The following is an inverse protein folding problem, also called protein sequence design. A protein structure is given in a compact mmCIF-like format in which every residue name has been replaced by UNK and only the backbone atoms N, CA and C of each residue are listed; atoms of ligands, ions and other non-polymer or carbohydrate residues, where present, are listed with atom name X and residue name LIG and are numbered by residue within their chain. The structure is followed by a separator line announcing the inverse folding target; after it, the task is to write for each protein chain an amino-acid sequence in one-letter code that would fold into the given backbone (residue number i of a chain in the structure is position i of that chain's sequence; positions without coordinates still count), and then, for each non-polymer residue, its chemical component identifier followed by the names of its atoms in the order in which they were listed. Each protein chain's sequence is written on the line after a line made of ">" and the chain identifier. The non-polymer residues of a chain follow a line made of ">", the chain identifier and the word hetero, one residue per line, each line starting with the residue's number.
data_IF_202839957295
#
_entry.id   IF_202839957295
#
_cell.length_a   1.000
_cell.length_b   1.000
_cell.length_c   1.000
_cell.angle_alpha   90.00
_cell.angle_beta   90.00
_cell.angle_gamma   90.00
#
_symmetry.space_group_name_H-M   'P 1'
#
loop_
_entity.id
_entity.type
_entity.pdbx_description
1 polymer ?
#
# COMPACT_ATOMS: atom_id res chain seq x y z
N UNK A 1 19.44 -8.22 -23.12
CA UNK A 1 19.18 -7.12 -24.63
C UNK A 1 19.08 -5.98 -24.36
N UNK A 2 19.84 -4.87 -24.78
CA UNK A 2 19.80 -3.66 -24.94
C UNK A 2 18.30 -3.24 -25.10
N UNK A 3 17.90 -2.12 -23.96
CA UNK A 3 16.49 -1.22 -24.46
C UNK A 3 16.64 -0.74 -26.27
N UNK A 4 17.46 -0.22 -26.61
CA UNK A 4 17.77 0.46 -27.96
C UNK A 4 17.75 -0.62 -28.69
N UNK A 5 18.11 -1.66 -29.16
CA UNK A 5 17.78 -2.67 -29.71
C UNK A 5 16.39 -3.20 -29.81
N UNK A 6 15.57 -3.72 -28.79
CA UNK A 6 14.62 -3.46 -28.44
C UNK A 6 13.40 -2.75 -29.61
N UNK A 7 13.99 -1.22 -28.89
CA UNK A 7 13.21 -0.12 -30.07
C UNK A 7 13.14 -0.77 -31.38
N UNK A 8 14.74 -0.58 -31.75
CA UNK A 8 15.07 -0.68 -33.33
C UNK A 8 14.47 -2.08 -34.05
N UNK A 9 14.40 -3.16 -33.33
CA UNK A 9 14.04 -3.93 -33.64
C UNK A 9 12.62 -4.16 -33.55
N UNK A 10 11.82 -3.63 -32.95
CA UNK A 10 10.41 -3.24 -33.11
C UNK A 10 9.82 -2.34 -33.92
N UNK A 11 10.45 -1.06 -34.56
CA UNK A 11 10.33 -0.32 -35.67
C UNK A 11 10.45 -1.15 -36.99
N UNK A 12 11.19 -1.77 -37.25
CA UNK A 12 11.42 -2.92 -38.26
C UNK A 12 10.72 -3.42 -38.44
N UNK A 13 9.94 -4.53 -37.33
CA UNK A 13 8.71 -5.29 -37.29
C UNK A 13 7.73 -4.57 -37.63
N UNK A 14 7.52 -3.62 -37.04
CA UNK A 14 6.09 -2.80 -37.35
C UNK A 14 6.34 -1.89 -39.13
N UNK A 15 7.45 -1.99 -39.67
CA UNK A 15 7.39 -1.47 -40.98
C UNK A 15 6.81 -2.92 -42.18
N UNK A 16 6.82 -4.00 -41.32
CA UNK A 16 6.44 -5.49 -42.40
C UNK A 16 4.98 -5.79 -42.30
N UNK A 17 4.25 -6.09 -43.45
CA UNK A 17 3.38 -6.87 -42.80
C UNK A 17 3.50 -7.61 -42.18
N UNK A 18 2.14 -8.24 -41.47
CA UNK A 18 2.28 -9.31 -40.17
C UNK A 18 2.68 -10.47 -40.88
N UNK A 19 2.31 -10.66 -42.05
CA UNK A 19 2.52 -12.26 -42.56
C UNK A 19 3.89 -12.40 -43.62
N UNK A 20 4.72 -11.15 -43.27
CA UNK A 20 5.86 -11.00 -44.23
C UNK A 20 6.74 -12.15 -43.60
N UNK A 21 6.91 -13.22 -44.98
CA UNK A 21 8.10 -14.17 -44.05
C UNK A 21 9.66 -13.79 -43.69
N UNK A 22 9.81 -12.53 -43.97
CA UNK A 22 11.27 -11.89 -43.87
C UNK A 22 11.15 -11.45 -42.35
N UNK A 23 10.02 -11.66 -41.58
CA UNK A 23 10.00 -11.14 -39.93
C UNK A 23 10.79 -12.32 -38.88
N UNK A 24 10.44 -13.46 -39.46
CA UNK A 24 11.09 -14.73 -38.89
C UNK A 24 12.24 -14.97 -39.15
N UNK A 25 13.03 -14.06 -39.93
CA UNK A 25 14.05 -14.17 -40.84
C UNK A 25 15.11 -13.41 -39.87
N UNK A 26 14.43 -12.15 -39.54
CA UNK A 26 15.08 -10.90 -38.95
C UNK A 26 15.09 -11.62 -37.17
N UNK A 27 13.97 -11.84 -36.93
CA UNK A 27 13.84 -12.36 -35.71
C UNK A 27 14.49 -13.48 -35.07
N UNK A 28 15.04 -14.46 -36.45
CA UNK A 28 16.54 -15.43 -35.61
C UNK A 28 17.60 -15.33 -35.82
N UNK A 29 18.23 -14.05 -36.99
CA UNK A 29 19.15 -13.21 -36.66
C UNK A 29 19.41 -12.06 -35.41
N UNK A 30 18.89 -11.80 -35.01
CA UNK A 30 18.77 -10.99 -34.07
C UNK A 30 18.60 -11.89 -32.61
N UNK A 31 17.95 -12.96 -32.68
CA UNK A 31 18.18 -13.53 -31.64
C UNK A 31 19.39 -14.41 -31.06
N UNK A 32 20.65 -15.27 -32.80
CA UNK A 32 21.32 -15.03 -32.72
C UNK A 32 22.87 -14.04 -32.65
N UNK A 33 22.14 -12.84 -33.06
CA UNK A 33 23.72 -11.73 -32.49
C UNK A 33 23.26 -11.75 -31.13
N UNK A 34 22.34 -11.55 -30.08
CA UNK A 34 22.54 -11.34 -28.97
C UNK A 34 22.75 -12.48 -28.24
N UNK A 35 22.56 -13.59 -28.41
CA UNK A 35 22.79 -14.88 -27.84
C UNK A 35 21.32 -15.59 -26.95
N UNK A 36 20.57 -15.29 -27.70
CA UNK A 36 19.13 -14.89 -26.74
C UNK A 36 18.15 -16.12 -27.77
N UNK A 37 17.28 -17.16 -27.29
CA UNK A 37 16.11 -17.50 -27.80
C UNK A 37 15.20 -16.68 -28.71
N UNK A 38 14.80 -16.78 -29.34
CA UNK A 38 13.33 -16.24 -30.43
C UNK A 38 12.52 -15.93 -29.38
N UNK A 39 11.97 -16.67 -28.23
CA UNK A 39 10.98 -16.68 -27.41
C UNK A 39 11.12 -15.48 -26.00
N UNK A 40 12.40 -15.15 -25.76
CA UNK A 40 12.93 -14.31 -24.94
C UNK A 40 13.14 -13.29 -26.00
N UNK A 41 13.17 -12.94 -27.11
CA UNK A 41 12.65 -11.66 -27.77
C UNK A 41 11.46 -11.12 -28.00
N UNK A 42 10.44 -12.38 -27.97
CA UNK A 42 8.62 -12.07 -28.15
C UNK A 42 8.61 -11.88 -26.74
N UNK A 43 9.14 -12.54 -25.99
CA UNK A 43 9.07 -12.23 -24.05
C UNK A 43 9.51 -10.17 -23.84
N UNK A 44 10.75 -10.15 -24.26
CA UNK A 44 11.31 -8.73 -24.49
C UNK A 44 10.04 -7.88 -25.30
N UNK A 45 9.58 -8.11 -26.42
CA UNK A 45 8.71 -7.18 -26.98
C UNK A 45 7.65 -7.13 -26.62
N UNK A 46 7.40 -8.37 -25.92
CA UNK A 46 5.67 -7.94 -24.85
C UNK A 46 6.31 -7.05 -24.09
N UNK A 47 7.23 -7.00 -22.97
CA UNK A 47 7.32 -6.68 -21.92
C UNK A 47 7.74 -5.00 -21.87
N UNK A 48 8.07 -4.44 -23.13
CA UNK A 48 8.81 -3.06 -23.55
C UNK A 48 7.51 -1.97 -23.41
N UNK A 49 6.57 -2.57 -23.76
CA UNK A 49 5.27 -1.59 -23.53
C UNK A 49 4.39 -2.04 -22.50
N UNK A 50 4.90 -2.93 -21.64
CA UNK A 50 4.10 -3.04 -19.88
C UNK A 50 4.45 -1.82 -18.49
N UNK A 51 3.95 -0.86 -18.99
CA UNK A 51 4.39 -0.23 -17.50
C UNK A 51 4.34 -1.27 -16.62
N UNK A 52 5.80 -1.55 -15.49
CA UNK A 52 6.17 -2.28 -14.63
C UNK A 52 5.18 -1.75 -13.64
N UNK A 53 4.85 -2.31 -12.75
CA UNK A 53 3.55 -2.23 -11.68
C UNK A 53 4.81 -1.66 -10.84
N UNK A 54 4.34 -0.48 -10.32
CA UNK A 54 5.26 0.02 -9.07
C UNK A 54 5.44 -0.92 -7.58
N UNK A 55 4.11 -1.95 -8.26
CA UNK A 55 4.14 -2.78 -6.78
C UNK A 55 3.47 -4.11 -6.77
N UNK A 56 3.70 -5.15 -6.10
CA UNK A 56 2.81 -6.30 -6.55
C UNK A 56 1.17 -6.29 -6.13
N UNK A 57 1.11 -6.81 -7.20
CA UNK A 57 -0.49 -7.26 -7.00
C UNK A 57 -1.15 -7.50 -6.19
N UNK A 58 -0.65 -7.91 -5.03
CA UNK A 58 -0.97 -8.51 -3.85
C UNK A 58 -1.02 -7.68 -2.66
N UNK A 59 -0.18 -6.03 -2.89
CA UNK A 59 0.26 -5.32 -1.98
C UNK A 59 -0.59 -4.83 -1.34
N UNK A 60 -0.42 -4.74 0.09
CA UNK A 60 -1.77 -4.60 1.25
C UNK A 60 -3.13 -5.13 1.29
N UNK A 61 -2.62 -6.06 1.13
CA UNK A 61 -3.73 -7.79 1.39
C UNK A 61 -2.85 -8.37 2.70
N UNK A 62 -4.01 -8.06 3.48
CA UNK A 62 -3.22 -9.63 4.86
C UNK A 62 -3.19 -10.91 4.21
N UNK A 63 -2.60 -11.89 4.39
CA UNK A 63 -2.60 -13.33 3.87
C UNK A 63 -2.89 -14.42 4.91
N UNK A 64 -3.08 -14.03 6.01
CA UNK A 64 -3.74 -14.66 7.27
C UNK A 64 -4.71 -14.54 8.45
N UNK A 65 -5.09 -12.96 7.77
CA UNK A 65 -6.53 -12.70 8.14
C UNK A 65 -7.36 -11.99 7.44
N UNK A 66 -8.55 -11.97 7.50
CA UNK A 66 -9.13 -11.18 6.73
C UNK A 66 -9.52 -9.73 6.66
N UNK A 67 -9.28 -8.63 5.47
CA UNK A 67 -8.78 -7.49 5.59
C UNK A 67 -9.85 -6.58 6.75
N UNK A 68 -11.81 -6.70 6.42
CA UNK A 68 -12.30 -6.15 7.45
C UNK A 68 -12.31 -6.93 9.08
N UNK A 69 -11.38 -8.37 9.27
CA UNK A 69 -11.00 -8.38 10.71
C UNK A 69 -9.92 -8.16 11.08
N UNK A 70 -9.20 -7.69 10.57
CA UNK A 70 -7.85 -7.00 10.58
C UNK A 70 -8.21 -5.58 10.63
N UNK A 71 -8.83 -4.73 10.06
CA UNK A 71 -9.40 -3.81 10.67
C UNK A 71 -9.77 -3.18 11.68
N UNK A 72 -10.91 -4.37 12.42
CA UNK A 72 -11.38 -4.02 13.40
C UNK A 72 -10.55 -4.38 14.49
N UNK A 73 -9.46 -5.54 14.21
CA UNK A 73 -8.28 -5.55 15.40
C UNK A 73 -7.54 -4.27 15.40
N UNK A 74 -7.53 -3.42 14.58
CA UNK A 74 -6.67 -2.49 14.68
C UNK A 74 -7.32 -1.38 14.82
N UNK A 75 -8.47 -0.83 15.04
CA UNK A 75 -9.43 -0.31 15.70
C UNK A 75 -10.07 -0.46 17.42
N UNK A 76 -9.46 -1.68 17.68
CA UNK A 76 -9.62 -1.75 18.56
C UNK A 76 -8.10 -1.94 20.24
N UNK A 77 -6.94 -1.76 18.98
CA UNK A 77 -5.96 -1.40 19.46
C UNK A 77 -5.46 -0.23 19.81
N UNK A 78 -6.28 0.86 18.49
CA UNK A 78 -6.03 1.87 18.75
C UNK A 78 -6.89 2.45 20.08
N UNK A 79 -7.94 1.92 19.93
CA UNK A 79 -9.08 2.59 21.22
C UNK A 79 -8.54 2.19 22.53
N UNK A 80 -7.83 1.08 22.64
CA UNK A 80 -6.66 0.60 24.06
C UNK A 80 -5.81 1.64 23.83
N UNK A 81 -4.83 2.25 22.93
CA UNK A 81 -3.93 3.27 23.10
C UNK A 81 -4.68 4.43 23.92
N UNK A 82 -5.84 5.07 23.34
CA UNK A 82 -6.28 6.19 23.17
C UNK A 82 -6.70 6.16 24.94
N UNK A 83 -7.22 4.95 24.73
CA UNK A 83 -7.72 4.84 27.04
C UNK A 83 -6.76 4.72 27.70
N UNK A 84 -5.69 4.20 27.51
CA UNK A 84 -4.32 4.25 27.84
C UNK A 84 -3.44 5.39 28.14
N UNK A 85 -3.82 6.48 27.32
CA UNK A 85 -3.22 7.60 27.36
C UNK A 85 -3.31 8.24 28.45
N UNK A 86 -2.14 8.85 29.35
CA UNK A 86 -1.65 9.51 30.43
C UNK A 86 -1.74 11.16 29.93
N UNK A 87 -1.51 11.55 30.99
CA UNK A 87 -1.12 13.44 30.80
C UNK A 87 0.08 13.40 29.84
N UNK A 88 0.86 12.66 30.52
CA UNK A 88 2.49 12.78 29.66
C UNK A 88 2.39 11.33 28.38
N UNK A 89 1.36 12.13 27.33
CA UNK A 89 0.89 11.29 25.97
C UNK A 89 1.63 9.97 25.95
N UNK A 90 1.58 9.16 27.74
CA UNK A 90 2.49 7.59 27.11
C UNK A 90 1.02 6.73 27.48
N UNK A 91 1.31 5.72 26.48
CA UNK A 91 -0.08 4.99 26.42
C UNK A 91 0.68 3.28 26.03
N UNK A 92 -0.21 2.28 25.77
CA UNK A 92 0.30 1.29 25.64
C UNK A 92 0.60 0.58 24.43
N UNK A 93 1.73 -0.32 24.87
CA UNK A 93 2.73 -0.31 23.51
C UNK A 93 1.84 -1.51 22.34
N UNK A 94 2.12 -1.73 21.25
CA UNK A 94 1.52 -2.46 19.97
C UNK A 94 1.45 -4.39 20.67
N UNK A 95 2.62 -4.28 21.39
CA UNK A 95 2.64 -5.44 21.33
C UNK A 95 2.18 -5.94 23.20
N UNK A 96 1.69 -5.39 23.86
CA UNK A 96 1.11 -5.76 25.32
C UNK A 96 -0.38 -5.54 24.52
N UNK A 97 -0.89 -4.45 24.19
CA UNK A 97 -1.97 -4.56 23.63
C UNK A 97 -2.42 -5.92 22.96
N UNK A 98 -1.87 -6.22 21.64
CA UNK A 98 -1.93 -7.89 21.40
C UNK A 98 -2.06 -8.81 22.76
N UNK A 99 -0.70 -8.92 23.32
CA UNK A 99 -0.74 -9.98 24.61
C UNK A 99 -2.10 -9.86 25.13
N UNK A 100 -2.94 -8.36 25.27
CA UNK A 100 -3.67 -8.78 26.40
C UNK A 100 -5.36 -9.04 25.50
N UNK A 101 -4.94 -8.66 24.53
CA UNK A 101 -6.16 -8.85 23.29
C UNK A 101 -6.28 -10.49 23.57
N UNK A 102 -5.26 -11.41 23.00
CA UNK A 102 -5.12 -12.61 22.68
C UNK A 102 -5.23 -13.85 24.25
N UNK A 103 -4.76 -12.92 25.27
CA UNK A 103 -4.87 -13.49 26.38
C UNK A 103 -6.43 -13.36 27.35
N UNK A 104 -7.11 -12.57 27.20
CA UNK A 104 -8.00 -12.48 28.05
C UNK A 104 -9.43 -11.64 27.21
N UNK A 105 -9.20 -11.48 25.71
CA UNK A 105 -10.03 -10.73 24.82
C UNK A 105 -10.12 -9.11 25.50
N UNK A 106 -11.18 -8.82 24.85
CA UNK A 106 -11.14 -7.35 24.77
C UNK A 106 -13.18 -7.01 24.56
N UNK A 107 -13.64 -6.82 25.78
CA UNK A 107 -15.32 -6.32 25.54
C UNK A 107 -15.27 -5.21 24.55
N UNK A 108 -16.49 -5.12 23.34
CA UNK A 108 -16.26 -3.78 22.33
C UNK A 108 -18.12 -4.42 22.63
N UNK A 109 -18.32 -3.16 22.13
CA UNK A 109 -20.16 -2.91 22.06
C UNK A 109 -20.54 -3.99 20.85
N UNK A 110 -20.18 -5.06 20.49
CA UNK A 110 -20.70 -6.21 19.22
C UNK A 110 -20.29 -7.23 20.41
N UNK A 111 -19.22 -7.41 21.37
CA UNK A 111 -19.41 -8.36 22.21
C UNK A 111 -17.87 -8.34 22.29
N UNK A 112 -17.85 -9.64 22.69
CA UNK A 112 -15.79 -9.73 23.43
C UNK A 112 -14.90 -10.72 22.61
N UNK A 113 -14.41 -9.46 22.02
CA UNK A 113 -13.08 -9.71 20.67
C UNK A 113 -12.30 -10.18 21.27
N UNK A 114 -11.44 -11.72 20.76
CA UNK A 114 -10.27 -12.26 21.49
C UNK A 114 -9.70 -13.07 20.14
N UNK A 115 -9.34 -12.49 19.89
CA UNK A 115 -7.93 -13.09 18.51
C UNK A 115 -7.35 -14.15 18.76
N UNK A 116 -7.45 -15.35 17.97
CA UNK A 116 -6.30 -16.74 18.23
C UNK A 116 -4.93 -16.55 19.05
N UNK A 117 -4.01 -16.84 19.49
CA UNK A 117 -2.68 -16.76 19.78
C UNK A 117 -2.08 -16.33 18.55
N UNK A 118 -1.02 -15.63 18.35
CA UNK A 118 -0.37 -15.55 17.28
C UNK A 118 -0.51 -15.03 15.70
N UNK A 119 -1.68 -14.87 15.92
CA UNK A 119 -2.67 -14.56 14.65
C UNK A 119 -2.06 -12.88 14.34
N UNK A 120 -1.74 -12.48 15.07
CA UNK A 120 -1.44 -10.98 14.83
C UNK A 120 -0.27 -10.64 15.50
N UNK A 121 0.58 -9.77 14.17
CA UNK A 121 2.16 -9.98 14.43
C UNK A 121 2.21 -8.93 14.62
N UNK A 122 2.92 -7.52 15.63
CA UNK A 122 3.15 -6.51 16.00
C UNK A 122 3.20 -5.44 14.40
N UNK A 123 4.21 -6.22 13.75
CA UNK A 123 4.90 -4.85 12.86
C UNK A 123 3.48 -5.22 11.52
N UNK A 124 2.70 -6.53 11.40
CA UNK A 124 1.41 -5.95 10.47
C UNK A 124 0.66 -5.21 11.18
N UNK A 125 0.04 -4.74 12.28
CA UNK A 125 -0.43 -4.25 13.27
C UNK A 125 0.10 -2.92 12.74
N UNK A 126 1.07 -2.34 13.03
CA UNK A 126 1.82 -1.33 13.21
C UNK A 126 1.92 -0.64 12.06
N UNK A 127 2.00 -1.26 10.83
CA UNK A 127 1.59 -0.99 9.44
C UNK A 127 0.57 -0.70 9.24
N UNK A 128 -0.43 -1.36 9.50
CA UNK A 128 -1.61 -1.14 8.61
C UNK A 128 -2.56 0.21 9.69
N UNK A 129 -2.48 0.12 11.28
CA UNK A 129 -2.48 1.29 11.94
C UNK A 129 -2.09 2.70 11.00
N UNK A 130 -0.81 2.78 10.78
CA UNK A 130 -0.17 3.88 10.05
C UNK A 130 -1.13 3.80 8.68
N UNK A 131 -1.15 2.46 7.80
CA UNK A 131 -1.86 2.57 6.51
C UNK A 131 -3.03 3.19 6.51
N UNK A 132 -3.82 3.17 7.66
CA UNK A 132 -5.76 3.52 7.86
C UNK A 132 -5.64 4.22 8.64
N UNK A 133 -4.55 5.59 9.25
CA UNK A 133 -4.52 6.39 10.17
C UNK A 133 -4.80 6.29 11.42
N UNK A 134 -4.96 4.82 11.91
CA UNK A 134 -5.55 4.76 13.42
C UNK A 134 -4.42 4.93 14.34
N UNK A 135 -2.62 5.19 13.85
CA UNK A 135 -1.86 5.43 14.59
C UNK A 135 -2.18 6.24 15.67
N UNK A 136 -1.47 6.36 16.80
CA UNK A 136 -1.75 7.34 18.12
C UNK A 136 -1.37 8.73 17.62
N UNK A 137 -0.72 8.94 16.97
CA UNK A 137 -0.16 10.46 16.52
C UNK A 137 -1.27 11.11 15.28
N UNK A 138 -1.87 10.17 14.52
CA UNK A 138 -3.24 11.07 13.31
C UNK A 138 -4.60 10.92 14.55
N UNK A 139 -4.43 10.10 15.41
CA UNK A 139 -5.94 10.23 16.27
C UNK A 139 -5.84 10.94 17.38
N UNK A 140 -4.57 11.39 17.58
CA UNK A 140 -4.84 12.68 18.49
C UNK A 140 -4.29 14.30 17.72
N UNK A 141 -4.43 14.27 16.68
CA UNK A 141 -3.79 15.22 16.18
C UNK A 141 -5.12 16.12 16.19
N UNK A 142 -5.24 17.35 16.88
CA UNK A 142 -6.07 18.11 17.04
C UNK A 142 -6.71 18.87 15.26
N UNK A 143 -7.97 19.32 15.39
CA UNK A 143 -8.29 20.14 14.24
C UNK A 143 -7.47 20.68 13.13
N UNK A 144 -7.19 20.92 12.12
CA UNK A 144 -6.39 22.26 11.41
C UNK A 144 -6.84 22.99 11.66
N UNK A 145 -5.69 23.71 12.04
CA UNK A 145 -6.18 25.09 12.95
C UNK A 145 -6.34 26.13 11.81
N UNK A 146 -7.97 26.16 11.43
CA UNK A 146 -8.53 26.99 9.99
C UNK A 146 -7.70 28.81 10.94
N UNK A 147 -6.94 29.47 10.10
CA UNK A 147 -7.08 30.85 10.31
C UNK A 147 -8.42 31.34 10.03
N UNK A 148 -9.03 31.95 10.94
CA UNK A 148 -9.90 32.85 10.61
C UNK A 148 -9.83 34.03 10.04
N UNK A 149 -9.92 34.07 8.51
CA UNK A 149 -9.33 34.97 7.43
C UNK A 149 -11.07 35.68 6.97
N UNK A 150 -11.56 37.09 7.27
CA UNK A 150 -12.61 37.98 6.78
C UNK A 150 -12.28 38.16 5.25
N UNK A 151 -12.92 37.59 4.36
CA UNK A 151 -12.73 38.03 3.06
C UNK A 151 -13.11 39.66 2.77
N UNK A 152 -13.87 40.17 3.66
CA UNK A 152 -13.98 41.33 3.77
C UNK A 152 -13.76 42.32 4.76
N UNK A 153 -13.65 43.46 4.30
CA UNK A 153 -13.38 44.52 5.74
C UNK A 153 -14.90 44.35 6.62
N UNK A 154 -14.81 44.06 8.05
CA UNK A 154 -15.98 44.32 8.73
C UNK A 154 -17.00 43.05 8.68
N UNK A 155 -16.56 41.68 7.88
CA UNK A 155 -17.34 40.33 7.88
C UNK A 155 -17.37 40.07 9.45
N UNK A 156 -16.11 40.22 10.01
CA UNK A 156 -16.27 39.14 11.17
C UNK A 156 -15.98 40.42 12.65
N UNK A 157 -16.82 40.16 13.54
CA UNK A 157 -16.28 40.95 14.93
C UNK A 157 -16.45 40.10 16.15
N UNK A 158 -15.13 39.95 16.92
CA UNK A 158 -14.41 39.40 17.70
C UNK A 158 -15.34 40.48 19.12
N UNK A 159 -16.38 40.29 19.82
CA UNK A 159 -16.56 40.16 21.00
C UNK A 159 -15.66 39.67 22.06
N UNK A 160 -14.65 40.23 22.44
CA UNK A 160 -13.88 39.96 23.72
C UNK A 160 -15.27 40.14 25.13
N UNK A 161 -15.37 39.20 25.76
CA UNK A 161 -16.17 39.28 27.05
C UNK A 161 -15.36 38.93 27.99
#
# INVERSE_FOLDING_TARGET
>A
MPAEALVSLRRRLDAMSARDPARKALLTSTAALYGVSRATIYRSLRQQLRPRALRRADRGQPRKVLLAELERYCEIVAAMKLRTTNKKKRHLSTARALELMEQHGIETPDGLVQPPVGLLRRTTVDRYLRQWGYDYVRLTRGPAAVRFQARRSNELWQFDL
#
